data_IF_878546634647
#
_entry.id   IF_878546634647
#
_cell.length_a   1.000
_cell.length_b   1.000
_cell.length_c   1.000
_cell.angle_alpha   90.00
_cell.angle_beta   90.00
_cell.angle_gamma   90.00
#
_symmetry.space_group_name_H-M   'P 1'
#
loop_
_entity.id
_entity.type
_entity.pdbx_description
1 polymer ?
#
# COMPACT_ATOMS: atom_id res chain seq x y z
N UNK A 1 -83.27 36.83 -15.40
CA UNK A 1 -82.60 37.91 -15.18
C UNK A 1 -80.60 36.75 -14.66
N UNK A 2 -79.51 36.68 -15.53
CA UNK A 2 -78.52 36.05 -15.24
C UNK A 2 -77.45 36.33 -14.99
N UNK A 3 -76.89 35.90 -14.19
CA UNK A 3 -75.58 36.50 -13.84
C UNK A 3 -74.62 35.73 -14.56
N UNK A 4 -73.62 36.13 -15.08
CA UNK A 4 -72.61 35.77 -15.90
C UNK A 4 -70.83 35.30 -14.81
N UNK A 5 -70.68 34.01 -14.26
CA UNK A 5 -69.42 34.05 -13.78
C UNK A 5 -68.34 33.82 -14.41
N UNK A 6 -67.91 34.52 -13.84
CA UNK A 6 -66.80 34.72 -14.43
C UNK A 6 -65.31 33.26 -13.86
N UNK A 7 -65.14 33.44 -15.05
CA UNK A 7 -63.72 32.11 -14.43
C UNK A 7 -62.48 32.39 -14.78
N UNK A 8 -61.96 32.29 -14.21
CA UNK A 8 -60.50 32.71 -13.40
C UNK A 8 -59.29 31.55 -14.01
N UNK A 9 -58.56 31.88 -14.69
CA UNK A 9 -57.41 31.44 -15.22
C UNK A 9 -56.43 31.32 -14.26
N UNK A 10 -56.34 29.99 -13.55
CA UNK A 10 -55.34 30.13 -13.38
C UNK A 10 -53.87 29.35 -13.88
N UNK A 11 -52.82 30.28 -14.28
CA UNK A 11 -52.01 30.16 -14.79
C UNK A 11 -50.93 29.38 -14.18
N UNK A 12 -50.98 28.08 -13.69
CA UNK A 12 -50.08 26.96 -13.63
C UNK A 12 -48.47 27.52 -14.52
N UNK A 13 -47.43 27.37 -13.44
CA UNK A 13 -46.02 28.13 -14.03
C UNK A 13 -45.50 26.69 -12.99
N UNK A 14 -45.04 25.37 -13.81
CA UNK A 14 -44.03 24.81 -13.72
C UNK A 14 -42.59 25.04 -13.44
N UNK A 15 -42.67 25.50 -12.79
CA UNK A 15 -41.23 25.65 -12.29
C UNK A 15 -40.30 24.19 -12.13
N UNK A 16 -39.59 23.61 -12.75
CA UNK A 16 -38.61 22.22 -13.03
C UNK A 16 -37.40 23.22 -12.34
N UNK A 17 -37.37 23.17 -11.21
CA UNK A 17 -36.28 23.49 -10.56
C UNK A 17 -35.32 21.85 -10.43
N UNK A 18 -34.48 21.68 -11.33
CA UNK A 18 -33.75 20.77 -11.54
C UNK A 18 -32.68 21.40 -10.00
N UNK A 19 -33.11 20.16 -9.26
CA UNK A 19 -31.75 19.95 -8.16
C UNK A 19 -30.72 19.57 -8.98
N UNK A 20 -29.65 20.44 -8.79
CA UNK A 20 -28.47 20.04 -9.23
C UNK A 20 -27.85 19.57 -7.64
N UNK A 21 -28.38 18.43 -7.33
CA UNK A 21 -27.30 17.80 -6.15
C UNK A 21 -25.92 17.37 -6.90
N UNK A 22 -25.27 18.17 -6.53
CA UNK A 22 -23.45 18.15 -6.48
C UNK A 22 -23.13 17.25 -5.01
N UNK A 23 -23.40 16.05 -5.10
CA UNK A 23 -22.76 15.23 -4.47
C UNK A 23 -21.27 15.83 -4.07
N UNK A 24 -21.15 15.91 -2.41
CA UNK A 24 -19.88 16.41 -2.29
C UNK A 24 -18.66 14.67 -2.74
N UNK A 25 -17.82 15.41 -3.32
CA UNK A 25 -16.99 14.27 -3.67
C UNK A 25 -15.80 13.98 -2.23
N UNK A 26 -16.19 12.77 -2.21
CA UNK A 26 -15.62 12.56 -0.92
C UNK A 26 -14.24 13.06 -1.26
N UNK A 27 -13.39 13.64 -1.19
CA UNK A 27 -11.51 13.56 -1.46
C UNK A 27 -11.10 12.32 -0.63
N UNK A 28 -11.06 11.65 -1.61
CA UNK A 28 -10.29 10.40 -1.11
C UNK A 28 -9.15 10.26 -0.73
N UNK A 29 -8.30 11.18 0.27
CA UNK A 29 -7.07 11.46 0.57
C UNK A 29 -5.90 9.96 0.03
N UNK A 30 -5.49 10.49 -1.02
CA UNK A 30 -4.56 9.46 -1.84
C UNK A 30 -3.18 8.77 -1.07
N UNK A 31 -2.89 7.66 -0.48
CA UNK A 31 -1.72 7.63 0.09
C UNK A 31 -0.34 7.16 -0.80
N UNK A 32 0.73 8.86 -0.95
CA UNK A 32 1.71 8.78 -1.63
C UNK A 32 2.53 7.40 -1.76
N UNK A 33 2.38 6.61 -2.95
CA UNK A 33 2.87 5.46 -2.88
C UNK A 33 4.04 4.81 -4.03
N UNK A 34 5.11 4.41 -3.58
CA UNK A 34 6.17 3.82 -3.40
C UNK A 34 5.92 1.86 -4.40
N UNK A 35 6.58 2.42 -5.51
CA UNK A 35 6.52 0.70 -5.93
C UNK A 35 8.06 0.53 -6.17
N UNK A 36 8.44 -1.07 -4.90
CA UNK A 36 9.58 -1.44 -4.84
C UNK A 36 9.80 -2.90 -5.45
N UNK A 37 10.57 -2.75 -6.24
CA UNK A 37 10.74 -4.51 -7.20
C UNK A 37 12.87 -4.41 -6.74
N UNK A 38 12.48 -5.65 -6.51
CA UNK A 38 14.38 -6.60 -6.80
C UNK A 38 14.27 -7.70 -7.56
N UNK A 39 15.27 -7.98 -8.18
CA UNK A 39 15.70 -9.07 -8.79
C UNK A 39 16.94 -9.59 -8.27
N UNK A 40 17.31 -11.07 -7.97
CA UNK A 40 18.71 -11.16 -7.36
C UNK A 40 19.60 -11.74 -8.76
N UNK A 41 21.33 -11.62 -8.52
CA UNK A 41 21.77 -12.03 -9.77
C UNK A 41 21.59 -13.40 -10.38
N UNK A 42 21.11 -14.65 -9.37
CA UNK A 42 21.81 -16.00 -9.39
C UNK A 42 20.14 -16.26 -10.42
N UNK A 43 18.83 -15.23 -10.43
CA UNK A 43 18.33 -15.88 -10.90
C UNK A 43 17.45 -15.29 -12.36
N UNK A 44 18.27 -15.70 -13.34
CA UNK A 44 17.66 -15.49 -15.16
C UNK A 44 16.27 -15.97 -15.43
N UNK A 45 15.54 -16.65 -15.00
CA UNK A 45 14.47 -17.52 -14.48
C UNK A 45 13.24 -16.12 -14.09
N UNK A 46 13.63 -15.44 -13.10
CA UNK A 46 12.34 -14.70 -12.57
C UNK A 46 11.99 -13.47 -13.33
N UNK A 47 11.28 -13.89 -14.10
CA UNK A 47 10.50 -12.98 -15.37
C UNK A 47 10.94 -11.28 -15.50
N UNK A 48 10.91 -10.26 -16.50
CA UNK A 48 12.01 -9.71 -16.87
C UNK A 48 11.58 -8.58 -15.23
N UNK A 49 12.64 -7.77 -15.11
CA UNK A 49 11.64 -6.81 -13.67
C UNK A 49 11.04 -5.44 -14.46
N UNK A 50 10.99 -5.46 -15.39
CA UNK A 50 9.81 -4.94 -16.08
C UNK A 50 8.24 -5.19 -15.49
N UNK A 51 8.05 -6.74 -16.08
CA UNK A 51 7.14 -7.89 -15.96
C UNK A 51 6.34 -7.17 -13.82
N UNK A 52 7.69 -7.14 -13.03
CA UNK A 52 7.18 -6.86 -11.73
C UNK A 52 6.84 -5.23 -11.58
N UNK A 53 7.45 -4.60 -12.13
CA UNK A 53 7.24 -3.24 -11.97
C UNK A 53 5.69 -3.02 -13.05
N UNK A 54 5.67 -3.58 -14.19
CA UNK A 54 4.26 -3.51 -14.47
C UNK A 54 3.15 -3.99 -13.64
N UNK A 55 3.02 -4.83 -13.13
CA UNK A 55 2.38 -5.92 -12.12
C UNK A 55 2.41 -4.38 -11.20
N UNK A 56 3.13 -4.17 -10.39
CA UNK A 56 3.04 -3.30 -9.69
C UNK A 56 2.32 -1.75 -9.38
N UNK A 57 2.44 -1.04 -11.10
CA UNK A 57 1.67 0.03 -11.30
C UNK A 57 0.62 -0.47 -11.68
N UNK A 58 0.21 -1.44 -12.67
CA UNK A 58 -1.38 -1.94 -12.87
C UNK A 58 -2.19 -2.20 -11.13
N UNK A 59 -1.63 -2.63 -10.19
CA UNK A 59 -2.12 -2.75 -8.50
C UNK A 59 -2.25 -1.86 -8.14
N UNK A 60 -1.28 -0.23 -7.97
CA UNK A 60 -1.78 1.04 -7.72
C UNK A 60 -2.58 1.61 -8.31
N UNK A 61 -2.55 1.71 -9.90
CA UNK A 61 -3.34 2.51 -10.75
C UNK A 61 -5.29 1.87 -10.73
N UNK A 62 -5.16 0.35 -10.13
CA UNK A 62 -6.47 -0.30 -9.69
C UNK A 62 -6.70 0.55 -8.35
N UNK A 63 -6.38 0.76 -7.81
CA UNK A 63 -6.74 1.42 -6.04
C UNK A 63 -6.51 3.01 -6.31
N UNK A 64 -8.20 3.58 -6.73
CA UNK A 64 -8.14 5.24 -6.04
C UNK A 64 -7.59 5.64 -5.25
N UNK A 65 -7.00 4.99 -3.73
CA UNK A 65 -6.54 5.14 -2.53
C UNK A 65 -5.15 5.15 -2.30
N UNK A 66 -4.35 4.85 -3.51
CA UNK A 66 -2.97 5.15 -3.91
C UNK A 66 -2.39 6.06 -5.21
N UNK A 67 -1.67 6.92 -5.07
CA UNK A 67 -0.91 8.09 -6.24
C UNK A 67 0.44 7.43 -6.31
N UNK A 68 0.77 6.45 -7.49
CA UNK A 68 2.53 6.53 -7.46
C UNK A 68 3.05 7.58 -7.48
N UNK A 69 4.09 7.88 -6.87
CA UNK A 69 5.37 8.76 -6.61
C UNK A 69 6.37 8.36 -7.50
N UNK A 70 6.90 7.28 -6.87
CA UNK A 70 7.90 6.88 -7.46
C UNK A 70 8.13 5.39 -7.63
N UNK A 71 9.06 4.75 -8.74
CA UNK A 71 9.51 3.54 -8.79
C UNK A 71 11.02 3.06 -8.32
N UNK A 72 11.54 2.12 -7.33
CA UNK A 72 12.19 1.93 -6.68
C UNK A 72 13.03 0.19 -7.07
N UNK A 73 14.21 0.40 -7.80
CA UNK A 73 14.49 -1.02 -8.44
C UNK A 73 15.97 -1.10 -8.00
N UNK A 74 16.21 -2.01 -7.02
CA UNK A 74 17.33 -3.12 -6.82
C UNK A 74 17.50 -4.61 -8.25
N UNK A 75 18.38 -4.00 -8.96
CA UNK A 75 18.52 -5.14 -9.89
C UNK A 75 20.37 -5.54 -9.54
N UNK A 76 20.27 -6.87 -9.35
CA UNK A 76 21.66 -7.94 -8.97
C UNK A 76 21.73 -7.74 -7.19
N UNK A 77 20.84 -7.18 -6.62
CA UNK A 77 21.06 -7.14 -5.23
C UNK A 77 20.09 -8.69 -4.49
N UNK A 78 20.97 -9.17 -3.75
CA UNK A 78 20.18 -10.26 -2.72
C UNK A 78 18.92 -9.41 -1.68
N UNK A 79 18.52 -10.28 -1.43
CA UNK A 79 17.10 -10.27 -0.26
C UNK A 79 17.86 -10.49 0.89
N UNK A 80 19.20 -10.44 1.38
CA UNK A 80 19.54 -11.32 2.52
C UNK A 80 19.96 -10.28 3.52
N UNK A 81 19.90 -8.73 3.00
CA UNK A 81 20.18 -7.39 3.91
C UNK A 81 19.62 -6.31 3.00
N UNK A 82 19.84 -4.72 3.53
CA UNK A 82 19.01 -3.84 3.33
C UNK A 82 19.96 -2.92 3.05
N UNK A 83 21.24 -3.30 2.90
CA UNK A 83 22.33 -2.66 2.00
C UNK A 83 21.97 -1.83 0.90
N UNK A 84 20.95 -1.74 -0.38
CA UNK A 84 20.89 -1.60 -1.46
C UNK A 84 20.80 -0.28 -1.88
N UNK A 85 20.93 0.64 -2.61
CA UNK A 85 21.13 1.38 -3.14
C UNK A 85 19.73 2.08 -2.75
N UNK A 86 18.49 1.42 -3.70
CA UNK A 86 17.31 1.70 -4.07
C UNK A 86 16.61 1.72 -3.05
N UNK A 87 16.88 0.70 -2.18
CA UNK A 87 15.70 0.88 -0.97
C UNK A 87 16.46 1.83 0.54
N UNK A 88 17.71 2.35 0.51
CA UNK A 88 18.11 3.33 1.40
C UNK A 88 17.45 4.20 0.69
N UNK A 89 17.42 4.88 -0.70
CA UNK A 89 16.64 6.00 -1.21
C UNK A 89 15.20 6.12 -1.04
N UNK A 90 14.75 4.57 -1.01
CA UNK A 90 13.15 4.61 -0.63
C UNK A 90 12.98 5.24 0.50
N UNK A 91 14.00 4.87 1.62
CA UNK A 91 13.58 4.96 3.25
C UNK A 91 14.01 6.14 3.49
N UNK A 92 14.85 6.80 2.86
CA UNK A 92 15.13 8.24 2.51
C UNK A 92 14.31 9.31 2.22
N UNK A 93 13.04 8.71 1.13
CA UNK A 93 11.65 9.75 0.87
C UNK A 93 10.64 9.15 1.82
N UNK A 94 11.03 7.60 2.48
CA UNK A 94 9.74 7.51 3.88
C UNK A 94 10.14 8.59 4.95
N UNK A 95 11.33 8.62 5.28
CA UNK A 95 11.78 9.57 6.48
C UNK A 95 11.33 11.09 6.00
N UNK A 96 11.37 11.22 4.81
CA UNK A 96 11.15 12.75 4.59
C UNK A 96 9.75 12.81 4.27
N UNK A 97 9.11 11.54 5.02
CA UNK A 97 7.01 12.14 4.76
C UNK A 97 6.84 11.80 3.08
N UNK A 98 7.58 11.68 1.74
CA UNK A 98 7.31 11.54 0.84
C UNK A 98 6.45 10.34 0.20
N UNK A 99 6.52 9.54 1.20
CA UNK A 99 6.42 7.99 0.90
C UNK A 99 5.37 7.67 2.29
N UNK A 100 4.06 7.44 2.00
CA UNK A 100 2.88 6.69 3.13
C UNK A 100 2.85 5.27 2.63
N UNK A 101 3.05 5.01 1.73
CA UNK A 101 2.85 3.46 0.93
C UNK A 101 3.49 2.55 0.32
N UNK A 102 4.54 1.45 0.58
CA UNK A 102 4.94 0.50 -0.25
C UNK A 102 4.56 -0.60 -0.66
N UNK A 103 4.67 -0.92 -2.00
CA UNK A 103 4.14 -2.08 -2.85
C UNK A 103 5.26 -2.70 -3.27
N UNK A 104 4.99 -4.06 -2.92
CA UNK A 104 6.01 -5.04 -3.69
C UNK A 104 5.40 -6.12 -4.32
N UNK A 105 5.97 -7.01 -4.69
CA UNK A 105 5.12 -7.84 -5.25
C UNK A 105 5.12 -9.29 -4.58
N UNK A 106 6.07 -9.43 -3.62
CA UNK A 106 5.72 -10.54 -2.88
C UNK A 106 7.18 -10.02 -1.16
N UNK A 107 7.06 -10.37 0.01
CA UNK A 107 7.56 -10.34 0.70
C UNK A 107 9.05 -10.71 0.73
N UNK A 108 9.34 -11.22 -0.41
CA UNK A 108 10.55 -11.99 -0.48
C UNK A 108 11.83 -10.78 -1.75
N UNK A 109 10.86 -9.96 -1.83
CA UNK A 109 11.46 -9.05 -2.73
C UNK A 109 11.69 -7.92 -1.59
N UNK A 110 10.97 -7.19 -0.84
CA UNK A 110 11.57 -6.80 0.22
C UNK A 110 12.34 -7.34 0.98
N UNK A 111 12.08 -8.59 1.37
CA UNK A 111 12.95 -8.79 2.39
C UNK A 111 13.41 -10.42 2.55
N UNK A 112 14.78 -10.80 2.50
CA UNK A 112 14.31 -12.16 2.40
C UNK A 112 14.94 -12.89 4.07
N UNK A 113 15.81 -11.82 4.82
CA UNK A 113 16.12 -11.93 6.25
C UNK A 113 14.84 -11.67 6.75
N UNK A 114 13.94 -12.90 7.69
CA UNK A 114 12.84 -12.55 7.74
C UNK A 114 13.27 -11.90 9.46
N UNK A 115 14.01 -12.12 10.19
CA UNK A 115 13.98 -10.93 11.15
C UNK A 115 14.41 -9.67 11.27
N UNK A 116 14.69 -8.76 10.70
CA UNK A 116 15.33 -7.62 9.72
C UNK A 116 13.75 -7.23 8.73
N UNK A 117 13.07 -7.93 8.11
CA UNK A 117 11.90 -7.52 7.56
C UNK A 117 10.77 -6.92 8.64
N UNK A 118 10.39 -8.40 9.42
CA UNK A 118 9.81 -8.09 10.46
C UNK A 118 10.22 -7.18 11.28
N UNK A 119 11.41 -6.23 11.60
CA UNK A 119 11.81 -5.36 12.00
C UNK A 119 11.15 -3.75 11.99
N UNK A 120 11.38 -4.47 10.21
CA UNK A 120 10.75 -3.22 9.38
C UNK A 120 9.29 -2.45 9.76
N UNK A 121 8.69 -4.39 9.47
CA UNK A 121 7.27 -4.02 9.43
C UNK A 121 6.72 -3.79 10.53
N UNK A 122 7.07 -4.42 12.03
CA UNK A 122 6.50 -4.21 13.51
C UNK A 122 6.74 -2.74 13.79
N UNK A 123 8.30 -2.35 13.50
CA UNK A 123 9.03 -1.32 14.11
C UNK A 123 8.99 -0.02 13.39
N UNK A 124 9.27 -0.03 12.42
CA UNK A 124 10.23 1.02 11.66
C UNK A 124 8.61 1.78 11.26
N UNK A 125 8.01 1.30 10.18
CA UNK A 125 6.76 1.57 9.52
C UNK A 125 5.67 2.11 10.07
N UNK A 126 5.32 0.94 11.69
CA UNK A 126 4.19 2.06 12.40
C UNK A 126 4.84 3.56 12.86
N UNK A 127 6.26 3.10 13.55
CA UNK A 127 6.77 4.68 13.77
C UNK A 127 6.86 5.88 12.68
N UNK A 128 6.80 5.20 11.31
CA UNK A 128 7.49 6.23 10.37
C UNK A 128 5.56 6.86 9.66
N UNK A 129 4.37 6.14 10.01
CA UNK A 129 3.45 5.85 9.46
C UNK A 129 3.32 5.53 7.97
N UNK A 130 3.82 4.31 7.54
CA UNK A 130 4.02 3.70 6.51
C UNK A 130 3.09 2.76 6.54
N UNK A 131 2.83 2.32 5.34
CA UNK A 131 1.83 1.00 5.18
C UNK A 131 2.57 0.26 3.85
N UNK A 132 3.02 -1.27 4.44
CA UNK A 132 3.72 -1.94 2.88
C UNK A 132 2.84 -3.05 2.77
N UNK A 133 2.25 -3.17 1.68
CA UNK A 133 1.40 -3.89 0.79
C UNK A 133 2.39 -5.30 -0.10
N UNK A 134 1.97 -6.58 0.22
CA UNK A 134 2.66 -7.83 -0.65
C UNK A 134 1.47 -8.14 -1.59
N UNK A 135 1.72 -8.04 -2.83
CA UNK A 135 0.06 -8.10 -3.67
C UNK A 135 0.66 -10.22 -3.80
N UNK A 136 1.42 -10.90 -4.01
CA UNK A 136 1.12 -12.07 -4.22
C UNK A 136 0.71 -12.83 -2.72
N UNK A 137 1.82 -11.96 -1.74
CA UNK A 137 1.36 -12.68 -0.59
C UNK A 137 0.03 -12.19 0.42
N UNK A 138 -1.05 -12.09 -0.34
CA UNK A 138 -2.09 -10.97 -0.16
C UNK A 138 -2.01 -10.30 1.56
N UNK A 139 -0.91 -9.55 1.67
CA UNK A 139 -0.75 -9.05 2.91
C UNK A 139 -0.52 -7.53 3.05
N UNK A 140 -0.78 -7.47 4.03
CA UNK A 140 -1.04 -5.94 4.38
C UNK A 140 -0.79 -5.42 5.52
N UNK A 141 0.14 -4.20 5.95
CA UNK A 141 0.56 -4.06 7.36
C UNK A 141 -0.44 -3.38 7.60
N UNK A 142 -1.70 -2.77 6.70
CA UNK A 142 -2.48 -2.01 7.87
C UNK A 142 -3.56 -2.81 8.76
N UNK A 143 -3.69 -4.17 8.33
CA UNK A 143 -4.46 -5.74 8.72
C UNK A 143 -3.53 -5.81 10.07
N UNK A 144 -4.19 -5.99 11.22
CA UNK A 144 -3.63 -6.44 12.35
C UNK A 144 -3.39 -8.50 12.23
N UNK A 145 -4.03 -8.59 11.46
CA UNK A 145 -4.21 -9.71 11.32
C UNK A 145 -2.59 -10.58 10.81
N UNK A 146 -2.51 -9.96 9.79
CA UNK A 146 -1.22 -9.98 8.57
C UNK A 146 -0.46 -9.57 9.22
N UNK A 147 -0.19 -8.59 10.25
CA UNK A 147 0.90 -8.76 10.71
C UNK A 147 1.18 -9.40 12.26
N UNK A 148 0.47 -9.73 12.76
CA UNK A 148 0.32 -11.06 13.73
C UNK A 148 0.75 -12.13 12.82
N UNK A 149 0.56 -12.92 11.58
CA UNK A 149 0.53 -13.86 10.97
C UNK A 149 2.11 -14.34 10.73
N UNK A 150 2.66 -12.89 10.31
CA UNK A 150 4.65 -12.94 10.61
C UNK A 150 4.95 -12.63 11.30
N UNK A 151 4.98 -11.94 12.99
CA UNK A 151 5.21 -11.64 14.14
C UNK A 151 5.69 -12.44 14.19
N UNK A 152 4.53 -13.24 14.80
CA UNK A 152 4.09 -14.37 15.64
C UNK A 152 5.27 -16.01 15.26
N UNK A 153 5.39 -15.96 14.11
CA UNK A 153 6.64 -17.37 13.89
C UNK A 153 8.12 -16.47 14.29
N UNK A 154 8.33 -15.13 13.83
CA UNK A 154 9.39 -14.59 14.62
C UNK A 154 9.78 -14.30 15.49
N UNK A 155 8.81 -14.33 16.09
CA UNK A 155 9.06 -13.86 17.77
C UNK A 155 9.53 -15.77 18.59
N UNK A 156 8.75 -16.70 18.27
CA UNK A 156 8.82 -18.34 18.36
C UNK A 156 10.46 -18.32 17.75
N UNK A 157 10.67 -18.15 17.34
CA UNK A 157 12.31 -18.30 16.37
C UNK A 157 13.49 -17.63 17.58
N UNK A 158 12.99 -16.64 17.55
CA UNK A 158 13.60 -16.25 18.32
C UNK A 158 13.90 -16.80 19.83
N UNK A 159 12.78 -16.75 20.65
CA UNK A 159 12.33 -17.44 21.94
C UNK A 159 13.72 -18.73 21.89
N UNK A 160 12.87 -19.73 21.01
CA UNK A 160 13.38 -20.78 20.61
C UNK A 160 15.08 -20.86 20.50
N UNK A 161 15.83 -19.77 19.99
CA UNK A 161 17.08 -19.72 19.95
C UNK A 161 18.23 -19.29 21.45
N UNK A 162 17.24 -17.87 21.99
CA UNK A 162 17.63 -18.12 23.45
C UNK A 162 17.60 -19.36 24.66
N UNK A 163 16.27 -20.23 23.99
CA UNK A 163 16.08 -21.21 25.00
C UNK A 163 17.48 -21.82 24.80
N UNK A 164 18.00 -22.53 23.30
CA UNK A 164 19.06 -23.14 23.21
C UNK A 164 20.43 -22.82 23.55
N UNK A 165 20.52 -21.03 23.72
CA UNK A 165 21.65 -21.09 24.42
C UNK A 165 21.60 -21.01 25.73
N UNK A 166 20.40 -20.75 26.34
CA UNK A 166 20.52 -20.69 27.84
C UNK A 166 20.52 -22.27 28.06
N UNK A 167 20.10 -23.37 27.72
CA UNK A 167 20.79 -24.72 27.53
C UNK A 167 22.00 -25.19 27.51
N UNK A 168 23.23 -24.35 26.81
CA UNK A 168 24.26 -24.94 26.80
C UNK A 168 25.53 -24.46 27.91
N UNK A 169 24.57 -23.34 28.65
CA UNK A 169 25.69 -23.02 29.72
C UNK A 169 25.45 -23.64 31.42
#
# INVERSE_FOLDING_TARGET
MARKSRKSTKLEINQHEKQNTISPSVMVQQLATAAYARISVDKKTDGCIQTQITMLHQYIDSHPEYKLVDTYVDNGYTGTDFDRPEFIRLMDDVRAGKIQCIVVKDLSRFGRNTIEAGYYIETIFPCLNVRLISINDNFDSSREEDRNSMIIPIKNMINEMYAKDASKK
#
